data_IF_855366140581
#
_entry.id   IF_855366140581
#
_cell.length_a   1.000
_cell.length_b   1.000
_cell.length_c   1.000
_cell.angle_alpha   90.00
_cell.angle_beta   90.00
_cell.angle_gamma   90.00
#
_symmetry.space_group_name_H-M   'P 1'
#
loop_
_entity.id
_entity.type
_entity.pdbx_description
1 polymer ?
#
# COMPACT_ATOMS: atom_id res chain seq x y z
N UNK A 1 -8.58 -11.73 16.14
CA UNK A 1 -7.81 -12.67 14.83
C UNK A 1 -7.09 -10.81 14.29
N UNK A 2 -5.97 -11.46 13.57
CA UNK A 2 -5.79 -10.61 12.72
C UNK A 2 -6.21 -10.26 10.96
N UNK A 3 -6.55 -11.47 10.82
CA UNK A 3 -8.22 -11.93 9.55
C UNK A 3 -8.91 -11.05 9.13
N UNK A 4 -9.90 -10.37 10.41
CA UNK A 4 -10.94 -9.65 9.93
C UNK A 4 -10.34 -8.01 9.71
N UNK A 5 -9.53 -7.66 9.90
CA UNK A 5 -8.97 -6.14 9.50
C UNK A 5 -8.69 -6.25 8.12
N UNK A 6 -7.91 -7.24 7.19
CA UNK A 6 -7.98 -7.65 5.96
C UNK A 6 -8.94 -7.70 5.17
N UNK A 7 -9.95 -8.29 5.64
CA UNK A 7 -11.33 -8.61 5.39
C UNK A 7 -12.06 -6.75 4.85
N UNK A 8 -11.85 -6.08 6.07
CA UNK A 8 -12.42 -4.91 5.97
C UNK A 8 -11.47 -4.56 4.98
N UNK A 9 -10.51 -4.04 4.47
CA UNK A 9 -9.78 -3.13 4.01
C UNK A 9 -10.26 -3.29 2.69
N UNK A 10 -10.41 -4.87 2.04
CA UNK A 10 -10.83 -5.04 0.74
C UNK A 10 -12.43 -4.43 0.26
N UNK A 11 -13.27 -3.88 0.82
CA UNK A 11 -14.44 -3.45 1.00
C UNK A 11 -14.64 -2.06 0.99
N UNK A 12 -13.46 -1.70 1.31
CA UNK A 12 -13.64 0.30 1.25
C UNK A 12 -12.99 0.77 0.64
N UNK A 13 -11.95 0.27 -0.54
CA UNK A 13 -11.15 0.85 -1.39
C UNK A 13 -11.92 1.29 -2.58
N UNK A 14 -13.07 0.71 -2.87
CA UNK A 14 -13.65 0.56 -4.60
C UNK A 14 -14.22 2.46 -3.79
N UNK A 15 -14.24 3.39 -3.25
CA UNK A 15 -15.15 4.58 -3.48
C UNK A 15 -13.73 6.21 -2.78
N UNK A 16 -12.73 6.15 -3.22
CA UNK A 16 -11.69 6.74 -3.02
C UNK A 16 -11.75 7.91 -1.96
N UNK A 17 -12.49 7.69 -0.58
CA UNK A 17 -13.14 8.71 0.28
C UNK A 17 -11.77 8.73 1.37
N UNK A 18 -11.05 7.78 1.34
CA UNK A 18 -9.93 7.70 2.71
C UNK A 18 -8.46 7.13 2.41
N UNK A 19 -7.92 6.64 1.07
CA UNK A 19 -7.01 5.65 1.11
C UNK A 19 -5.64 5.94 2.05
N UNK A 20 -5.55 8.07 2.47
CA UNK A 20 -4.71 7.78 2.79
C UNK A 20 -4.49 7.40 4.65
N UNK A 21 -5.63 7.54 4.88
CA UNK A 21 -5.88 6.97 6.24
C UNK A 21 -5.97 5.58 6.36
N UNK A 22 -6.71 5.03 5.66
CA UNK A 22 -5.93 3.63 5.45
C UNK A 22 -4.91 3.86 5.96
N UNK A 23 -3.68 3.72 4.88
CA UNK A 23 -2.52 3.65 4.75
C UNK A 23 -2.45 4.12 6.35
N UNK A 24 -2.35 5.58 6.74
CA UNK A 24 -1.82 5.91 7.87
C UNK A 24 -2.02 4.55 9.26
N UNK A 25 -3.42 3.90 9.17
CA UNK A 25 -3.62 3.09 9.84
C UNK A 25 -2.42 1.56 9.87
N UNK A 26 -2.41 1.30 8.95
CA UNK A 26 -1.36 -0.10 8.50
C UNK A 26 -0.13 0.71 8.84
N UNK A 27 0.44 1.87 8.71
CA UNK A 27 1.60 2.30 8.97
C UNK A 27 2.14 2.09 10.56
N UNK A 28 0.67 2.96 11.21
CA UNK A 28 0.77 2.68 12.61
C UNK A 28 0.63 1.50 13.19
N UNK A 29 -0.45 0.24 12.63
CA UNK A 29 -0.30 -0.93 13.06
C UNK A 29 0.59 -1.57 13.12
N UNK A 30 1.18 -1.63 12.13
CA UNK A 30 2.64 -2.06 11.76
C UNK A 30 3.71 -1.65 12.35
N UNK A 31 3.83 -0.54 12.73
CA UNK A 31 4.75 0.20 13.41
C UNK A 31 6.01 0.80 12.17
N UNK A 32 5.00 0.94 10.80
CA UNK A 32 5.90 1.39 9.74
C UNK A 32 6.52 3.02 9.89
N UNK A 33 7.41 3.15 8.96
CA UNK A 33 8.42 4.49 8.95
C UNK A 33 7.33 4.98 8.05
N UNK A 34 6.87 4.20 6.87
CA UNK A 34 6.34 4.74 5.61
C UNK A 34 5.33 3.61 4.88
N UNK A 35 4.10 4.11 4.14
CA UNK A 35 3.50 3.27 3.56
C UNK A 35 3.20 4.05 2.57
N UNK A 36 3.44 3.37 1.23
CA UNK A 36 2.98 3.82 0.15
C UNK A 36 2.19 2.73 -0.91
N UNK A 37 1.59 2.94 -1.35
CA UNK A 37 0.72 2.73 -2.69
C UNK A 37 0.73 2.76 -4.07
N UNK A 38 1.60 1.98 -4.57
CA UNK A 38 2.26 1.79 -5.56
C UNK A 38 1.05 0.90 -7.02
N UNK A 39 0.93 1.62 -8.06
CA UNK A 39 0.39 0.69 -9.43
C UNK A 39 1.47 0.89 -10.19
N UNK A 40 1.49 -0.19 -10.65
CA UNK A 40 2.25 -0.94 -11.75
C UNK A 40 1.65 -1.38 -12.98
N UNK A 41 1.73 -1.17 -13.85
CA UNK A 41 1.16 -1.44 -14.98
C UNK A 41 1.23 -2.58 -16.02
N UNK A 42 0.83 -3.72 -16.04
CA UNK A 42 1.77 -4.74 -17.17
C UNK A 42 2.75 -4.34 -18.17
N UNK A 43 3.92 -4.51 -17.95
CA UNK A 43 5.41 -4.30 -19.42
C UNK A 43 5.51 -2.84 -18.87
N UNK A 44 5.27 -2.55 -17.63
CA UNK A 44 5.82 -1.10 -17.06
C UNK A 44 7.34 -1.76 -16.06
N UNK A 45 8.40 -0.33 -16.44
CA UNK A 45 9.46 -0.80 -15.69
C UNK A 45 9.76 -0.22 -14.15
N UNK A 46 8.19 0.50 -14.02
CA UNK A 46 8.19 1.55 -13.29
C UNK A 46 6.48 1.92 -12.89
N UNK A 47 6.54 2.08 -11.55
CA UNK A 47 5.22 1.90 -11.11
C UNK A 47 4.61 3.37 -10.62
N UNK A 48 3.66 4.15 -10.62
CA UNK A 48 3.18 5.19 -10.22
C UNK A 48 2.50 5.56 -8.77
N UNK A 49 2.83 6.29 -7.88
CA UNK A 49 2.42 6.17 -6.51
C UNK A 49 0.92 6.98 -6.64
N UNK A 50 -0.05 5.65 -6.21
CA UNK A 50 -1.29 6.44 -5.96
C UNK A 50 -1.67 7.01 -4.37
N UNK A 51 -0.77 6.99 -3.36
CA UNK A 51 -0.95 7.59 -2.43
C UNK A 51 0.62 6.84 -1.21
N UNK A 52 0.69 7.80 -0.34
CA UNK A 52 1.94 7.47 0.71
C UNK A 52 1.54 8.17 1.92
N UNK A 53 2.33 7.74 2.70
CA UNK A 53 2.15 8.11 4.27
C UNK A 53 3.06 7.70 4.69
N UNK A 54 3.91 8.78 5.55
CA UNK A 54 4.80 8.93 6.64
C UNK A 54 5.84 9.25 5.72
N UNK A 55 7.50 8.93 6.24
CA UNK A 55 8.72 9.66 6.02
C UNK A 55 9.49 8.77 5.07
N UNK A 56 10.42 9.82 4.42
CA UNK A 56 11.19 8.99 2.89
C UNK A 56 10.38 7.26 2.80
N UNK A 57 9.21 7.80 1.84
CA UNK A 57 8.39 6.21 1.41
C UNK A 57 9.55 5.66 0.28
N UNK A 58 9.51 4.37 -0.11
CA UNK A 58 9.51 3.68 -0.60
C UNK A 58 8.45 4.00 -2.05
N UNK A 59 9.49 3.88 -3.42
CA UNK A 59 8.90 4.61 -4.46
C UNK A 59 8.95 2.92 -5.35
N UNK A 60 9.85 1.94 -4.89
CA UNK A 60 10.01 0.99 -5.93
C UNK A 60 9.88 -0.43 -4.60
N UNK A 61 9.41 -1.42 -5.76
CA UNK A 61 9.47 -2.85 -4.87
C UNK A 61 10.62 -3.30 -4.75
N UNK A 62 11.85 -2.92 -5.17
CA UNK A 62 13.22 -3.61 -4.72
C UNK A 62 13.66 -2.66 -3.36
N UNK A 63 13.10 -1.56 -3.17
CA UNK A 63 13.60 -0.66 -2.39
C UNK A 63 12.84 -0.99 -0.79
N UNK A 64 11.60 -1.85 -1.00
CA UNK A 64 10.65 -1.93 0.33
C UNK A 64 11.47 -3.03 1.50
N UNK A 65 10.92 -2.64 2.46
CA UNK A 65 11.30 -4.06 3.46
C UNK A 65 9.98 -5.06 3.57
N UNK A 66 9.14 -4.54 2.78
CA UNK A 66 8.12 -5.57 2.70
C UNK A 66 6.99 -5.18 1.33
N UNK A 67 7.03 -6.01 0.47
CA UNK A 67 5.84 -5.70 -0.40
C UNK A 67 5.16 -6.52 -0.62
N UNK A 68 3.64 -5.81 -0.68
CA UNK A 68 2.38 -6.45 -0.63
C UNK A 68 1.71 -6.36 -2.04
N UNK A 69 1.55 -7.72 -3.01
CA UNK A 69 0.56 -7.48 -3.68
C UNK A 69 -0.67 -7.31 -3.88
N UNK A 70 -1.39 -6.76 -4.13
CA UNK A 70 -2.92 -6.26 -3.93
C UNK A 70 -3.75 -6.48 -5.22
N UNK A 71 -4.76 -6.88 -4.97
CA UNK A 71 -5.71 -6.98 -6.32
C UNK A 71 -5.37 -8.31 -7.20
N UNK A 72 -5.70 -7.50 -8.49
CA UNK A 72 -5.09 -8.63 -10.33
C UNK A 72 -3.84 -8.07 -10.57
N UNK A 73 -2.53 -8.27 -9.78
CA UNK A 73 -1.45 -7.76 -10.06
C UNK A 73 -0.65 -6.66 -10.75
N UNK A 74 -1.91 -5.42 -10.33
CA UNK A 74 -1.82 -4.08 -10.59
C UNK A 74 -1.33 -3.10 -9.82
N UNK A 75 -1.50 -3.64 -8.17
CA UNK A 75 -1.17 -2.46 -7.22
C UNK A 75 -0.04 -3.63 -6.03
N UNK A 76 0.63 -2.64 -5.52
CA UNK A 76 1.65 -3.42 -4.56
C UNK A 76 1.42 -2.13 -3.27
N UNK A 77 1.48 -2.74 -2.29
CA UNK A 77 1.50 -2.13 -0.78
C UNK A 77 3.02 -2.16 -0.59
N UNK A 78 4.21 -0.92 -0.70
CA UNK A 78 4.92 -0.88 -0.15
C UNK A 78 5.42 -0.34 0.90
N UNK A 79 6.46 -0.95 2.21
CA UNK A 79 6.47 -0.53 3.87
C UNK A 79 7.50 -0.60 3.95
N UNK A 80 8.14 0.40 4.57
CA UNK A 80 9.79 1.27 5.52
C UNK A 80 9.41 1.33 6.53
#
# INVERSE_FOLDING_TARGET
>A
TEAELLALFAGSVLRGADLATLLQRVRETYAQRAVTMLRVRQGASTGETVACVGTNPCRDVDSADTAIEVGDDEFWMLMA
#
